data_IF_540078803173
#
_entry.id   IF_540078803173
#
_cell.length_a   1.000
_cell.length_b   1.000
_cell.length_c   1.000
_cell.angle_alpha   90.00
_cell.angle_beta   90.00
_cell.angle_gamma   90.00
#
_symmetry.space_group_name_H-M   'P 1'
#
loop_
_entity.id
_entity.type
_entity.pdbx_description
1 polymer ?
#
# COMPACT_ATOMS: atom_id res chain seq x y z
N UNK A 1 -10.73 11.64 -17.38
CA UNK A 1 -9.54 11.71 -16.92
C UNK A 1 -8.75 11.28 -16.78
N UNK A 2 -7.37 11.67 -17.35
CA UNK A 2 -6.11 10.73 -17.49
C UNK A 2 -5.85 9.90 -16.02
N UNK A 3 -5.65 8.62 -16.46
CA UNK A 3 -5.45 7.33 -15.10
C UNK A 3 -4.41 7.94 -14.26
N UNK A 4 -4.86 8.60 -12.81
CA UNK A 4 -3.55 9.01 -12.42
C UNK A 4 -3.60 7.59 -11.52
N UNK A 5 -1.59 7.23 -10.92
CA UNK A 5 -1.64 5.83 -10.71
C UNK A 5 -0.72 6.28 -9.48
N UNK A 6 -0.75 7.39 -9.19
CA UNK A 6 -0.40 7.56 -7.45
C UNK A 6 -0.65 9.18 -7.25
N UNK A 7 -0.73 9.21 -6.12
CA UNK A 7 -0.86 10.64 -5.52
C UNK A 7 -0.44 10.57 -4.12
N UNK A 8 0.62 12.12 -3.69
CA UNK A 8 1.44 12.33 -2.64
C UNK A 8 0.90 13.90 -2.39
N UNK A 9 0.99 14.13 -1.18
CA UNK A 9 0.80 15.11 -0.36
C UNK A 9 1.86 15.73 -0.40
N UNK A 10 2.17 17.08 -0.99
CA UNK A 10 3.59 18.02 -1.12
C UNK A 10 3.18 19.32 -1.09
N UNK A 11 4.35 19.75 -0.65
CA UNK A 11 4.40 21.35 -0.70
C UNK A 11 5.41 21.66 -2.20
N UNK A 12 5.01 22.13 -2.80
CA UNK A 12 5.41 23.04 -3.93
C UNK A 12 6.21 24.44 -3.34
N UNK A 13 7.46 23.85 -3.22
CA UNK A 13 8.66 25.10 -2.99
C UNK A 13 8.41 25.89 -4.23
N UNK A 14 8.21 27.30 -4.03
CA UNK A 14 9.04 28.60 -4.82
C UNK A 14 9.89 29.18 -4.38
N UNK A 15 10.38 30.47 -5.42
CA UNK A 15 11.29 30.92 -5.26
C UNK A 15 10.74 32.51 -3.78
N UNK A 16 9.37 32.82 -3.88
CA UNK A 16 8.62 33.43 -2.42
C UNK A 16 7.79 32.81 -1.98
N UNK A 17 7.27 31.28 -2.53
CA UNK A 17 6.09 31.46 -1.93
C UNK A 17 5.67 29.60 -1.92
N UNK A 18 5.45 29.15 -0.88
CA UNK A 18 5.10 27.34 -0.59
C UNK A 18 3.76 27.21 -0.75
N UNK A 19 3.27 26.42 -1.76
CA UNK A 19 1.67 25.84 -2.08
C UNK A 19 1.90 24.81 -1.87
N UNK A 20 1.18 23.94 -1.01
CA UNK A 20 0.69 22.82 -0.33
C UNK A 20 -0.26 22.06 -2.06
N UNK A 21 -0.10 20.79 -2.40
CA UNK A 21 -0.10 20.68 -3.70
C UNK A 21 -0.25 18.98 -3.85
N UNK A 22 -1.06 18.32 -4.73
CA UNK A 22 -1.69 16.80 -4.56
C UNK A 22 -0.45 16.64 -6.00
N UNK A 23 0.69 16.22 -5.70
CA UNK A 23 1.47 15.66 -6.78
C UNK A 23 0.93 14.17 -7.09
N UNK A 24 0.70 14.53 -9.01
CA UNK A 24 -0.24 12.94 -9.20
C UNK A 24 0.63 12.56 -10.31
N UNK A 25 0.98 11.28 -9.78
CA UNK A 25 1.62 10.58 -11.03
C UNK A 25 0.56 9.73 -11.93
N UNK A 26 0.63 9.84 -13.34
CA UNK A 26 -0.24 8.82 -14.48
C UNK A 26 0.90 8.30 -15.15
N UNK A 27 0.57 7.27 -15.96
CA UNK A 27 0.77 6.71 -16.68
C UNK A 27 1.93 6.93 -17.63
N UNK A 28 1.98 8.08 -17.84
CA UNK A 28 3.12 9.20 -18.68
C UNK A 28 3.34 10.03 -18.63
N UNK A 29 2.95 10.65 -17.44
CA UNK A 29 3.14 12.08 -16.73
C UNK A 29 2.98 12.39 -15.56
N UNK A 30 3.22 13.13 -14.93
CA UNK A 30 3.13 13.79 -13.80
C UNK A 30 2.43 15.30 -13.83
N UNK A 31 1.77 15.38 -12.84
CA UNK A 31 0.80 16.93 -12.19
C UNK A 31 0.69 17.19 -11.27
N UNK A 32 0.55 18.05 -10.74
CA UNK A 32 0.17 18.94 -9.69
C UNK A 32 -0.78 19.41 -9.69
N UNK A 33 -1.52 19.18 -8.55
CA UNK A 33 -3.60 20.16 -8.37
C UNK A 33 -3.25 20.58 -7.16
N UNK A 34 -4.09 21.60 -7.05
CA UNK A 34 -4.19 22.65 -6.01
C UNK A 34 -5.53 21.72 -5.75
N UNK A 35 -5.00 21.93 -3.70
CA UNK A 35 -6.13 21.27 -3.16
C UNK A 35 -7.26 22.04 -2.81
N UNK A 36 -7.26 23.59 -3.44
CA UNK A 36 -8.30 24.06 -2.97
C UNK A 36 -9.76 23.80 -3.92
N UNK A 37 -9.57 23.31 -5.43
CA UNK A 37 -10.17 23.98 -6.46
C UNK A 37 -9.92 22.43 -6.98
N UNK A 38 -9.15 21.77 -7.08
CA UNK A 38 -8.56 20.22 -7.40
C UNK A 38 -8.69 20.59 -9.01
N UNK A 39 -8.11 22.06 -9.05
CA UNK A 39 -7.28 22.08 -11.06
C UNK A 39 -5.79 21.94 -11.34
N UNK A 40 -5.37 21.05 -12.55
CA UNK A 40 -4.11 20.91 -12.07
C UNK A 40 -3.91 22.55 -12.78
N UNK A 41 -2.64 22.35 -11.90
CA UNK A 41 -1.46 23.23 -12.23
C UNK A 41 -0.63 23.20 -12.78
N UNK A 42 0.25 22.18 -12.96
CA UNK A 42 1.52 21.94 -13.88
C UNK A 42 1.20 20.52 -14.37
N UNK A 43 1.86 20.25 -15.35
CA UNK A 43 1.76 18.56 -16.16
C UNK A 43 3.51 18.61 -16.84
N UNK A 44 4.24 17.11 -16.90
CA UNK A 44 5.34 16.97 -17.51
C UNK A 44 5.91 15.84 -17.10
N UNK A 45 5.77 15.64 -19.10
CA UNK A 45 6.03 14.58 -19.58
C UNK A 45 6.76 14.19 -18.92
N UNK A 46 7.08 11.76 -18.70
CA UNK A 46 7.95 11.56 -17.85
C UNK A 46 9.44 11.30 -18.67
N UNK A 47 9.48 11.68 -20.54
CA UNK A 47 10.59 11.84 -21.09
C UNK A 47 11.47 13.44 -20.93
N UNK A 48 10.21 14.52 -20.51
CA UNK A 48 11.23 15.62 -20.42
C UNK A 48 12.20 15.90 -18.48
N UNK A 49 11.85 14.20 -18.08
CA UNK A 49 12.70 14.19 -16.77
C UNK A 49 14.14 14.08 -16.90
N UNK A 50 14.90 14.70 -16.56
CA UNK A 50 16.29 14.33 -16.54
C UNK A 50 16.61 13.32 -15.41
N UNK A 51 16.23 13.78 -14.26
CA UNK A 51 16.64 13.25 -13.04
C UNK A 51 15.70 13.53 -12.17
N UNK A 52 16.46 13.85 -10.48
CA UNK A 52 15.76 13.91 -9.51
C UNK A 52 16.38 13.38 -8.17
N UNK A 53 16.57 14.59 -7.67
CA UNK A 53 17.78 14.13 -6.26
C UNK A 53 17.33 15.15 -5.28
N UNK A 54 17.54 14.58 -3.97
CA UNK A 54 17.42 14.97 -2.30
C UNK A 54 18.05 16.26 -2.56
N UNK A 55 17.50 16.87 -1.83
CA UNK A 55 18.15 18.24 -1.23
C UNK A 55 19.03 17.99 0.33
N UNK A 56 19.09 18.80 0.71
CA UNK A 56 20.02 18.95 2.21
C UNK A 56 18.36 18.97 2.98
N UNK A 57 18.72 18.07 4.15
CA UNK A 57 17.74 18.12 5.06
C UNK A 57 16.54 16.68 4.60
N UNK A 58 15.44 16.15 5.17
CA UNK A 58 14.91 15.25 5.24
C UNK A 58 13.92 15.06 4.26
N UNK A 59 13.50 16.37 3.73
CA UNK A 59 12.26 16.38 3.14
C UNK A 59 12.19 16.96 1.68
N UNK A 60 13.12 17.81 1.61
CA UNK A 60 13.19 18.62 0.15
C UNK A 60 14.12 17.39 -0.49
N UNK A 61 13.17 17.46 -1.71
CA UNK A 61 13.76 17.03 -3.29
C UNK A 61 13.57 18.02 -4.52
N UNK A 62 14.30 17.82 -5.56
CA UNK A 62 14.10 18.24 -6.94
C UNK A 62 13.89 17.16 -8.03
N UNK A 63 13.13 17.80 -8.56
CA UNK A 63 12.81 16.92 -10.06
C UNK A 63 13.46 18.07 -11.34
N UNK A 64 14.24 17.55 -11.99
CA UNK A 64 14.80 18.19 -12.95
C UNK A 64 14.19 18.07 -14.76
N UNK A 65 13.20 19.08 -14.96
CA UNK A 65 12.64 19.03 -16.10
C UNK A 65 13.46 19.96 -17.13
N UNK A 66 14.51 19.86 -17.92
CA UNK A 66 15.16 20.62 -18.63
C UNK A 66 14.29 21.17 -19.35
N UNK A 67 13.68 20.31 -20.43
CA UNK A 67 13.31 20.33 -21.54
C UNK A 67 11.71 21.32 -21.27
N UNK A 68 11.07 21.34 -20.38
CA UNK A 68 10.27 21.84 -19.74
C UNK A 68 10.09 23.44 -19.67
N UNK A 69 8.85 23.84 -19.97
CA UNK A 69 8.82 25.66 -19.50
C UNK A 69 9.62 25.66 -18.29
N UNK A 70 8.73 24.37 -17.04
CA UNK A 70 9.48 25.29 -15.69
C UNK A 70 10.95 23.87 -15.75
N UNK A 71 11.90 24.40 -15.59
CA UNK A 71 13.34 23.59 -15.73
C UNK A 71 13.09 23.00 -14.73
N UNK A 72 13.14 22.95 -13.45
CA UNK A 72 12.92 22.29 -11.87
C UNK A 72 11.81 22.56 -11.15
N UNK A 73 11.13 21.30 -10.41
CA UNK A 73 10.57 21.77 -9.39
C UNK A 73 11.41 21.45 -7.89
N UNK A 74 10.67 22.33 -7.10
CA UNK A 74 11.59 21.94 -5.66
C UNK A 74 9.92 21.16 -5.14
N UNK A 75 10.07 20.28 -3.82
CA UNK A 75 8.83 19.79 -3.39
C UNK A 75 9.39 19.38 -2.17
N UNK A 76 8.63 19.82 -1.16
CA UNK A 76 8.47 19.11 0.17
C UNK A 76 7.66 18.43 0.56
N UNK A 77 8.18 16.77 1.10
CA UNK A 77 7.50 15.85 1.33
C UNK A 77 8.25 14.72 2.35
N UNK A 78 7.84 14.73 3.49
CA UNK A 78 7.97 14.40 4.16
C UNK A 78 8.97 12.41 4.07
N UNK A 79 7.57 12.29 2.92
CA UNK A 79 7.52 10.90 2.22
C UNK A 79 8.52 10.95 0.64
N UNK A 80 9.98 11.54 0.91
CA UNK A 80 10.19 12.10 -0.29
C UNK A 80 10.47 10.98 -1.14
N UNK A 81 11.39 9.87 -0.08
CA UNK A 81 11.75 8.91 -1.22
C UNK A 81 10.45 7.87 -1.57
N UNK A 82 9.61 7.76 -0.82
CA UNK A 82 8.18 6.84 -1.74
C UNK A 82 7.91 7.84 -2.89
N UNK A 83 7.88 8.91 -2.67
CA UNK A 83 7.77 9.88 -4.27
C UNK A 83 8.73 9.44 -4.97
N UNK A 84 10.17 10.09 -4.89
CA UNK A 84 10.99 9.01 -5.43
C UNK A 84 11.26 7.87 -6.24
N UNK A 85 10.85 6.81 -5.48
CA UNK A 85 10.84 5.01 -5.99
C UNK A 85 9.36 5.33 -7.21
N UNK A 86 8.10 5.96 -6.46
CA UNK A 86 7.11 6.47 -7.61
C UNK A 86 7.44 6.93 -8.97
N UNK A 87 8.30 8.03 -8.60
CA UNK A 87 8.85 8.51 -10.04
C UNK A 87 9.82 7.66 -10.81
N UNK A 88 10.48 7.32 -10.44
CA UNK A 88 11.75 6.15 -11.23
C UNK A 88 10.90 4.56 -11.60
N UNK A 89 10.14 4.03 -10.84
CA UNK A 89 8.97 3.19 -11.15
C UNK A 89 8.29 3.14 -12.56
N UNK A 90 7.64 4.86 -12.56
CA UNK A 90 6.65 4.94 -13.98
C UNK A 90 7.93 5.68 -14.78
N UNK A 91 8.44 6.14 -14.76
CA UNK A 91 9.79 6.35 -16.12
C UNK A 91 10.02 5.31 -16.33
N UNK A 92 11.14 4.15 -15.66
CA UNK A 92 11.01 2.69 -16.37
C UNK A 92 10.01 2.33 -17.16
N UNK A 93 8.92 1.95 -16.55
CA UNK A 93 7.82 1.52 -17.49
C UNK A 93 6.72 2.44 -18.74
N UNK A 94 7.22 3.67 -18.76
CA UNK A 94 6.67 4.59 -19.62
C UNK A 94 8.49 4.24 -20.87
N UNK A 95 9.29 4.20 -20.31
CA UNK A 95 10.73 3.87 -21.32
C UNK A 95 10.42 2.36 -21.68
N UNK A 96 9.85 1.66 -20.69
CA UNK A 96 9.51 0.33 -21.65
C UNK A 96 8.53 -0.39 -22.74
N UNK A 97 7.50 0.63 -22.08
CA UNK A 97 6.24 0.53 -23.49
C UNK A 97 6.65 1.65 -24.70
N UNK A 98 7.15 2.75 -24.09
CA UNK A 98 8.15 3.61 -25.50
C UNK A 98 8.91 3.28 -26.24
N UNK A 99 9.33 2.70 -26.80
CA UNK A 99 10.66 2.33 -27.57
C UNK A 99 10.96 3.57 -28.37
N UNK A 100 11.64 4.59 -27.78
CA UNK A 100 12.17 5.78 -28.36
C UNK A 100 13.22 6.21 -29.36
N UNK A 101 13.69 4.56 -29.13
CA UNK A 101 15.32 4.73 -29.87
C UNK A 101 16.21 4.86 -29.24
N UNK A 102 16.18 5.60 -27.83
CA UNK A 102 17.09 5.98 -27.03
C UNK A 102 17.41 4.92 -26.17
N UNK A 103 18.74 4.84 -25.81
CA UNK A 103 19.36 3.60 -23.98
C UNK A 103 18.27 4.22 -23.17
N UNK A 104 18.14 3.31 -22.40
CA UNK A 104 17.19 3.37 -20.85
C UNK A 104 18.01 3.41 -19.87
N UNK A 105 17.84 4.53 -19.22
CA UNK A 105 19.19 4.87 -18.36
C UNK A 105 19.26 3.98 -17.37
N UNK A 106 21.12 3.45 -17.05
CA UNK A 106 20.40 2.72 -16.20
C UNK A 106 20.40 2.35 -14.90
N UNK A 107 20.38 3.58 -14.09
CA UNK A 107 19.08 3.59 -12.84
C UNK A 107 17.82 2.86 -13.44
N UNK A 108 16.77 3.35 -14.42
CA UNK A 108 15.81 2.84 -14.75
C UNK A 108 15.34 1.42 -15.42
N UNK A 109 16.76 0.69 -15.56
CA UNK A 109 16.70 -0.65 -16.10
C UNK A 109 16.74 -1.94 -14.96
N UNK A 110 16.38 -3.16 -15.17
CA UNK A 110 15.72 -3.89 -14.41
C UNK A 110 16.79 -4.99 -14.75
N UNK A 111 17.45 -5.59 -13.10
CA UNK A 111 18.54 -6.44 -13.58
C UNK A 111 18.12 -7.95 -12.57
N UNK A 112 18.66 -8.65 -13.21
CA UNK A 112 17.60 -10.08 -12.66
C UNK A 112 19.40 -11.12 -12.70
N UNK A 113 18.96 -12.21 -10.99
CA UNK A 113 20.01 -12.80 -10.49
C UNK A 113 19.54 -14.23 -10.29
N UNK A 114 19.73 -15.05 -10.96
CA UNK A 114 19.27 -16.57 -10.29
C UNK A 114 19.62 -16.68 -8.86
N UNK A 115 19.24 -17.22 -7.80
CA UNK A 115 19.09 -17.39 -7.04
C UNK A 115 18.75 -18.43 -6.01
N UNK A 116 18.99 -19.07 -4.62
CA UNK A 116 18.98 -19.77 -3.68
C UNK A 116 18.17 -18.78 -2.62
N UNK A 117 16.97 -19.03 -2.28
CA UNK A 117 16.05 -18.31 -0.86
C UNK A 117 16.79 -19.63 0.17
N UNK A 118 17.24 -18.97 1.37
CA UNK A 118 17.24 -20.15 2.52
C UNK A 118 16.31 -19.57 3.68
N UNK A 119 15.04 -19.92 4.01
CA UNK A 119 13.94 -19.56 4.54
C UNK A 119 14.28 -20.38 6.28
N UNK A 120 13.32 -19.84 7.50
CA UNK A 120 12.98 -20.38 8.29
C UNK A 120 13.25 -21.74 7.96
N UNK A 121 13.66 -22.65 9.34
CA UNK A 121 13.94 -23.95 9.27
C UNK A 121 15.01 -24.48 8.55
N UNK A 122 15.77 -23.69 8.18
CA UNK A 122 16.99 -24.51 7.24
C UNK A 122 16.27 -25.30 5.58
N UNK A 123 15.22 -24.86 4.92
CA UNK A 123 14.31 -24.64 3.90
C UNK A 123 14.62 -23.89 2.85
N UNK A 124 14.89 -24.38 1.27
CA UNK A 124 15.33 -23.53 0.74
C UNK A 124 14.29 -23.65 -0.53
N UNK A 125 14.68 -22.61 -1.69
CA UNK A 125 13.24 -22.41 -2.34
C UNK A 125 14.38 -21.43 -3.79
N UNK A 126 14.20 -22.11 -5.04
CA UNK A 126 14.59 -21.48 -5.91
C UNK A 126 14.53 -20.36 -6.69
N UNK A 127 14.68 -19.28 -6.67
CA UNK A 127 14.05 -17.81 -6.86
C UNK A 127 14.91 -16.90 -8.16
N UNK A 128 14.29 -15.65 -8.70
CA UNK A 128 15.19 -14.67 -9.21
C UNK A 128 15.18 -13.53 -8.61
N UNK A 129 16.16 -12.89 -7.82
CA UNK A 129 16.36 -12.06 -7.48
C UNK A 129 16.01 -10.78 -8.25
N UNK A 130 15.46 -9.88 -8.62
CA UNK A 130 15.07 -8.46 -9.58
C UNK A 130 15.53 -7.22 -8.59
N UNK A 131 16.95 -6.60 -9.13
CA UNK A 131 17.15 -5.44 -9.06
C UNK A 131 15.86 -4.47 -10.06
N UNK A 132 15.04 -3.85 -9.66
CA UNK A 132 14.17 -3.10 -10.47
C UNK A 132 14.67 -1.48 -9.64
N UNK A 133 14.39 -0.27 -10.41
CA UNK A 133 14.24 1.14 -10.06
C UNK A 133 13.85 0.94 -8.91
N UNK A 134 12.18 0.47 -8.53
CA UNK A 134 11.46 0.77 -7.33
C UNK A 134 11.65 -0.52 -6.30
N UNK A 135 12.34 -1.06 -6.36
CA UNK A 135 12.86 -2.16 -5.49
C UNK A 135 13.68 -3.51 -5.42
N UNK A 136 14.11 -4.48 -4.45
CA UNK A 136 14.36 -5.40 -5.26
C UNK A 136 13.70 -6.60 -5.10
N UNK A 137 13.39 -7.22 -5.98
CA UNK A 137 11.80 -8.00 -6.07
C UNK A 137 11.95 -9.63 -6.23
N UNK A 138 11.87 -10.33 -5.48
CA UNK A 138 12.16 -11.70 -5.72
C UNK A 138 10.79 -12.37 -6.57
N UNK A 139 11.15 -13.29 -7.33
CA UNK A 139 10.25 -14.25 -8.32
C UNK A 139 10.13 -15.80 -7.93
N UNK A 140 9.55 -16.55 -7.97
CA UNK A 140 9.55 -18.03 -7.65
C UNK A 140 9.87 -18.82 -9.46
N UNK A 141 10.01 -19.63 -9.52
CA UNK A 141 10.36 -20.50 -10.76
C UNK A 141 9.61 -20.04 -12.10
N UNK A 142 7.52 -19.90 -11.07
CA UNK A 142 7.04 -19.29 -12.03
C UNK A 142 6.52 -18.30 -12.56
N UNK A 143 7.53 -17.51 -12.25
CA UNK A 143 7.66 -16.03 -12.15
C UNK A 143 6.81 -14.63 -11.17
N UNK A 144 6.13 -15.85 -10.41
CA UNK A 144 4.97 -15.01 -9.31
C UNK A 144 6.17 -14.20 -8.03
N UNK A 145 5.67 -13.11 -7.66
CA UNK A 145 6.49 -12.62 -7.05
C UNK A 145 6.01 -12.77 -5.20
N UNK A 146 6.96 -13.45 -5.13
CA UNK A 146 7.59 -14.38 -3.48
C UNK A 146 7.79 -13.14 -2.50
N UNK A 147 8.32 -11.93 -2.63
CA UNK A 147 8.63 -11.13 -1.71
C UNK A 147 9.46 -10.03 -2.58
N UNK A 148 8.52 -8.64 -1.56
CA UNK A 148 9.58 -7.17 -2.47
C UNK A 148 10.31 -6.52 -0.97
N UNK A 149 11.70 -5.74 -1.58
CA UNK A 149 12.37 -5.44 -0.38
C UNK A 149 12.43 -4.09 -1.05
N UNK A 150 10.88 -2.87 -0.53
CA UNK A 150 11.74 -1.08 -0.83
C UNK A 150 13.35 -0.94 -0.49
N UNK A 151 13.39 -0.47 -1.14
CA UNK A 151 15.14 0.38 -1.19
C UNK A 151 14.62 0.92 0.08
N UNK A 152 13.59 2.11 0.62
CA UNK A 152 13.05 2.29 1.82
C UNK A 152 13.40 1.71 3.11
N UNK A 153 13.32 0.08 3.19
CA UNK A 153 13.23 -0.75 3.90
C UNK A 153 15.10 -1.35 4.13
N UNK A 154 15.79 -1.04 3.10
CA UNK A 154 17.00 -1.56 3.41
C UNK A 154 17.69 -1.12 4.14
N UNK A 155 18.45 -2.07 5.22
CA UNK A 155 19.15 -1.11 6.41
C UNK A 155 20.70 -1.07 5.73
N UNK A 156 21.19 -2.64 5.11
CA UNK A 156 22.37 -3.18 4.78
C UNK A 156 22.78 -4.27 4.40
N UNK A 157 23.50 -4.59 3.48
CA UNK A 157 23.96 -5.45 2.71
C UNK A 157 25.42 -6.49 3.66
N UNK A 158 25.00 -7.37 3.42
CA UNK A 158 26.02 -8.71 4.15
C UNK A 158 26.36 -9.63 3.50
N UNK A 159 27.68 -8.68 2.63
CA UNK A 159 28.42 -10.70 1.75
C UNK A 159 29.06 -11.35 3.13
N UNK A 160 28.56 -12.43 2.68
CA UNK A 160 29.18 -13.43 4.19
C UNK A 160 30.12 -13.79 3.85
N UNK A 161 30.82 -13.79 5.00
CA UNK A 161 32.74 -13.98 5.12
C UNK A 161 32.84 -15.08 4.65
N UNK A 162 32.67 -16.48 5.53
CA UNK A 162 33.11 -18.08 5.26
C UNK A 162 31.93 -18.63 3.81
N UNK A 163 31.16 -17.87 3.41
CA UNK A 163 30.90 -18.30 1.73
C UNK A 163 30.55 -17.10 0.72
N UNK A 164 30.80 -17.60 -0.64
CA UNK A 164 31.29 -16.67 -1.36
C UNK A 164 30.18 -16.34 -2.42
N UNK A 165 29.17 -17.14 -1.93
CA UNK A 165 28.27 -16.67 -3.28
C UNK A 165 26.93 -16.52 -1.96
N UNK A 166 26.95 -16.30 -0.84
CA UNK A 166 25.88 -16.00 0.13
C UNK A 166 25.74 -14.66 -0.05
N UNK A 167 24.68 -13.88 0.61
CA UNK A 167 24.70 -12.51 0.68
C UNK A 167 23.33 -12.49 1.58
N UNK A 168 23.56 -11.42 2.30
CA UNK A 168 22.28 -11.25 3.48
C UNK A 168 21.93 -9.53 3.29
N UNK A 169 20.41 -9.49 2.73
CA UNK A 169 19.83 -8.48 2.49
C UNK A 169 19.02 -8.05 4.11
N UNK A 170 19.44 -7.14 4.60
CA UNK A 170 19.10 -7.05 5.85
C UNK A 170 18.29 -5.99 5.72
N UNK A 171 16.73 -5.68 6.11
CA UNK A 171 15.67 -4.63 6.31
C UNK A 171 15.07 -4.48 7.31
N UNK A 172 14.29 -3.71 7.55
CA UNK A 172 13.72 -2.92 9.00
C UNK A 172 13.28 -3.59 9.79
N UNK A 173 12.48 -4.71 9.18
CA UNK A 173 11.46 -5.97 10.08
C UNK A 173 11.95 -7.12 10.24
N UNK A 174 13.19 -7.28 9.43
CA UNK A 174 13.30 -9.23 8.81
C UNK A 174 14.94 -8.61 7.90
N UNK A 175 15.76 -10.61 8.09
CA UNK A 175 16.71 -10.46 6.81
C UNK A 175 16.20 -11.75 5.65
N UNK A 176 16.87 -11.17 4.54
CA UNK A 176 16.88 -11.99 3.79
C UNK A 176 18.22 -12.76 3.43
N UNK A 177 17.97 -13.74 3.19
CA UNK A 177 19.57 -14.61 3.01
C UNK A 177 19.24 -15.49 1.58
N UNK A 178 19.93 -15.04 0.68
CA UNK A 178 20.88 -15.48 -0.51
C UNK A 178 21.83 -16.61 -0.87
N UNK A 179 21.73 -17.51 -1.73
CA UNK A 179 22.88 -17.71 -2.58
C UNK A 179 23.05 -17.20 -3.86
N UNK A 180 24.19 -16.43 -4.44
CA UNK A 180 23.96 -15.90 -5.29
C UNK A 180 25.38 -16.29 -6.20
N UNK A 181 25.51 -16.77 -7.06
CA UNK A 181 26.85 -16.74 -7.93
C UNK A 181 27.71 -15.52 -8.31
N UNK A 182 27.00 -14.56 -8.52
CA UNK A 182 27.25 -13.06 -8.59
C UNK A 182 27.00 -11.96 -7.85
N UNK A 183 27.38 -12.63 -6.44
CA UNK A 183 26.60 -11.78 -5.60
C UNK A 183 26.72 -10.24 -5.62
N UNK A 184 28.45 -10.15 -5.63
CA UNK A 184 29.30 -8.74 -5.57
C UNK A 184 28.83 -8.11 -6.86
N UNK A 185 27.67 -8.14 -7.93
CA UNK A 185 27.04 -7.98 -9.48
C UNK A 185 26.06 -7.34 -8.75
N UNK A 186 24.94 -8.38 -8.08
CA UNK A 186 23.94 -8.05 -7.19
C UNK A 186 23.94 -6.71 -6.20
N UNK A 187 24.79 -6.82 -5.45
CA UNK A 187 25.40 -5.63 -4.19
C UNK A 187 25.63 -4.76 -4.97
N UNK A 188 26.66 -4.56 -5.83
CA UNK A 188 26.44 -3.11 -6.95
C UNK A 188 25.41 -2.56 -7.80
N UNK A 189 24.74 -3.90 -8.23
CA UNK A 189 23.47 -3.07 -8.69
C UNK A 189 22.72 -2.56 -8.08
N UNK A 190 22.16 -3.18 -6.43
CA UNK A 190 21.44 -2.25 -5.33
C UNK A 190 21.78 -1.15 -5.56
N UNK A 191 23.32 -0.74 -4.76
CA UNK A 191 24.33 0.36 -4.52
C UNK A 191 23.76 1.03 -5.79
N UNK A 192 24.12 0.99 -7.01
CA UNK A 192 23.55 2.37 -8.09
C UNK A 192 22.20 2.96 -7.98
N UNK A 193 21.25 2.31 -7.83
CA UNK A 193 20.03 2.16 -8.02
C UNK A 193 19.72 3.13 -6.59
N UNK A 194 20.13 2.97 -5.48
CA UNK A 194 20.38 3.62 -4.32
C UNK A 194 20.40 5.47 -4.06
N UNK A 195 21.87 4.89 -4.80
CA UNK A 195 22.87 6.06 -5.31
C UNK A 195 21.99 7.05 -6.11
N UNK A 196 21.12 6.64 -7.03
CA UNK A 196 20.32 7.84 -7.93
C UNK A 196 19.51 8.11 -7.32
N UNK A 197 18.57 7.66 -6.10
CA UNK A 197 17.87 8.39 -5.42
C UNK A 197 18.74 8.93 -3.61
N UNK A 198 19.79 9.55 -4.06
CA UNK A 198 20.63 9.78 -2.51
C UNK A 198 20.76 9.33 -1.72
N UNK A 199 20.80 8.18 -1.39
CA UNK A 199 20.27 6.81 -0.67
C UNK A 199 21.93 6.67 -0.31
N UNK A 200 22.77 6.26 0.58
CA UNK A 200 23.92 5.42 0.54
C UNK A 200 23.56 4.18 1.22
N UNK A 201 24.28 3.22 1.24
CA UNK A 201 24.06 1.51 1.94
C UNK A 201 25.20 1.35 2.80
N UNK A 202 24.96 0.68 3.36
CA UNK A 202 26.44 0.10 4.47
C UNK A 202 26.68 -1.52 4.22
N UNK A 203 27.58 -1.57 3.24
CA UNK A 203 28.05 -2.88 3.16
C UNK A 203 28.76 -3.73 4.35
N UNK A 204 28.74 -4.54 4.76
CA UNK A 204 29.66 -5.21 5.67
C UNK A 204 29.71 -6.79 5.17
N UNK A 205 31.36 -6.88 5.51
CA UNK A 205 31.90 -8.57 5.25
C UNK A 205 32.40 -8.84 6.68
N UNK A 206 32.20 -9.20 7.69
CA UNK A 206 32.00 -9.88 8.61
C UNK A 206 31.32 -10.85 9.24
N UNK A 207 30.06 -10.83 8.66
CA UNK A 207 29.09 -12.23 9.43
C UNK A 207 29.32 -13.20 8.48
N UNK A 208 28.91 -14.39 9.47
CA UNK A 208 29.44 -15.66 9.57
C UNK A 208 27.65 -16.18 8.67
N UNK A 209 27.71 -17.16 7.82
CA UNK A 209 26.38 -18.11 7.53
C UNK A 209 25.96 -18.22 8.77
N UNK A 210 26.41 -18.96 9.18
CA UNK A 210 25.85 -19.45 10.58
C UNK A 210 25.14 -18.14 11.38
N UNK A 211 25.96 -17.29 11.39
CA UNK A 211 25.14 -16.23 12.66
C UNK A 211 24.06 -15.01 11.12
N UNK A 212 23.76 -15.47 10.06
CA UNK A 212 22.74 -14.69 9.34
C UNK A 212 22.38 -16.04 9.36
N UNK A 213 21.94 -17.12 9.48
CA UNK A 213 20.62 -18.12 10.11
C UNK A 213 19.97 -18.00 10.84
N UNK A 214 20.94 -17.22 12.55
CA UNK A 214 20.45 -17.37 13.66
C UNK A 214 20.06 -15.59 13.81
N UNK A 215 20.17 -14.63 13.08
CA UNK A 215 20.00 -13.44 13.22
C UNK A 215 18.22 -13.17 12.89
N UNK A 216 17.44 -13.58 14.05
CA UNK A 216 16.20 -12.91 14.17
C UNK A 216 16.21 -12.99 15.62
N UNK A 217 15.70 -12.09 16.32
CA UNK A 217 15.10 -11.98 17.67
C UNK A 217 14.75 -12.99 18.62
N UNK A 218 15.19 -13.95 19.42
CA UNK A 218 14.86 -14.67 20.58
C UNK A 218 13.71 -15.94 20.00
N UNK A 219 13.22 -16.32 19.57
CA UNK A 219 12.06 -17.06 19.22
C UNK A 219 12.29 -18.26 19.13
N UNK A 220 12.44 -19.17 19.33
CA UNK A 220 12.31 -20.67 19.47
C UNK A 220 12.09 -21.00 17.67
N UNK A 221 12.70 -21.58 16.69
CA UNK A 221 12.55 -22.24 15.99
C UNK A 221 10.87 -23.44 15.80
N UNK A 222 10.57 -23.69 17.23
CA UNK A 222 9.51 -24.48 17.32
C UNK A 222 8.47 -23.52 17.17
N UNK A 223 8.00 -23.23 16.08
CA UNK A 223 6.56 -22.44 15.80
C UNK A 223 5.74 -23.79 15.47
N UNK A 224 4.68 -24.49 16.26
CA UNK A 224 3.88 -25.14 16.18
C UNK A 224 3.10 -24.91 14.95
N UNK A 225 2.53 -25.64 14.07
CA UNK A 225 1.53 -25.49 13.18
C UNK A 225 0.35 -25.51 13.61
N UNK A 226 -0.88 -24.01 13.55
CA UNK A 226 -1.66 -23.93 14.01
C UNK A 226 -2.88 -24.33 12.87
N UNK A 227 -2.74 -24.25 12.07
CA UNK A 227 -3.67 -25.14 10.92
C UNK A 227 -3.03 -24.89 9.59
N UNK A 228 -3.68 -25.64 8.98
CA UNK A 228 -3.21 -26.06 7.15
C UNK A 228 -4.43 -26.34 6.58
N UNK A 229 -4.29 -25.99 5.36
CA UNK A 229 -5.14 -25.84 4.20
C UNK A 229 -4.70 -26.29 2.79
N UNK A 230 -5.40 -27.08 2.21
CA UNK A 230 -5.70 -27.48 0.57
C UNK A 230 -6.03 -25.78 -0.15
N UNK A 231 -5.23 -25.57 -0.75
CA UNK A 231 -5.79 -24.45 -1.63
C UNK A 231 -5.26 -24.58 -3.18
N UNK A 232 -5.62 -24.08 -3.95
CA UNK A 232 -5.70 -23.61 -5.37
C UNK A 232 -4.78 -22.33 -5.20
N UNK A 233 -3.08 -22.11 -5.50
CA UNK A 233 -2.79 -20.84 -6.00
C UNK A 233 -2.70 -20.45 -6.92
N UNK A 234 -3.73 -19.21 -7.53
CA UNK A 234 -3.43 -18.61 -8.82
C UNK A 234 -2.46 -17.56 -9.21
N UNK A 235 -1.82 -17.44 -10.05
CA UNK A 235 -0.46 -17.51 -10.38
C UNK A 235 -1.17 -15.69 -10.98
N UNK A 236 -0.08 -14.82 -10.93
CA UNK A 236 -0.33 -12.83 -11.10
C UNK A 236 0.15 -12.99 -13.02
N UNK A 237 0.93 -14.02 -13.53
CA UNK A 237 1.47 -13.26 -14.44
C UNK A 237 0.25 -14.66 -15.45
N UNK A 238 -0.46 -15.37 -14.85
CA UNK A 238 -1.76 -16.60 -15.57
C UNK A 238 -2.30 -16.59 -14.59
N UNK A 239 -3.74 -15.56 -14.86
CA UNK A 239 -5.06 -15.74 -13.58
C UNK A 239 -5.64 -17.09 -14.50
N UNK A 240 -5.28 -17.57 -15.56
CA UNK A 240 -6.16 -19.25 -15.80
C UNK A 240 -5.29 -20.17 -15.19
N UNK A 241 -4.26 -19.66 -14.78
CA UNK A 241 -3.39 -21.31 -13.84
C UNK A 241 -3.78 -21.16 -12.60
N UNK A 242 -4.08 -22.08 -11.78
CA UNK A 242 -4.43 -22.42 -10.51
C UNK A 242 -3.48 -23.92 -10.14
N UNK A 243 -2.67 -24.05 -9.52
CA UNK A 243 -1.79 -25.07 -8.94
C UNK A 243 -2.24 -25.49 -7.22
N UNK A 244 -2.61 -26.88 -7.37
CA UNK A 244 -2.55 -27.27 -5.69
C UNK A 244 -1.20 -26.89 -4.87
N UNK A 245 -1.48 -26.14 -3.40
CA UNK A 245 -0.39 -25.87 -2.96
C UNK A 245 -1.48 -25.82 -1.46
N UNK A 246 -0.21 -26.39 -0.39
CA UNK A 246 -0.67 -26.44 1.26
C UNK A 246 -0.26 -25.20 1.44
N UNK A 247 -1.48 -24.49 2.18
CA UNK A 247 -1.21 -22.94 2.83
C UNK A 247 -1.21 -23.62 4.67
N UNK A 248 0.00 -23.54 5.27
CA UNK A 248 0.15 -23.83 6.38
C UNK A 248 0.70 -22.50 7.73
N UNK A 249 0.10 -22.15 8.52
CA UNK A 249 -0.14 -21.33 9.37
C UNK A 249 0.58 -21.76 10.74
N UNK A 250 1.68 -20.84 11.33
CA UNK A 250 2.05 -20.80 12.47
C UNK A 250 1.92 -19.70 13.38
N UNK A 251 2.39 -20.03 14.32
CA UNK A 251 2.10 -18.76 15.38
C UNK A 251 2.74 -17.46 15.09
N UNK A 252 3.74 -17.10 13.80
CA UNK A 252 4.17 -16.17 13.39
C UNK A 252 4.29 -16.17 11.98
N UNK A 253 4.02 -17.11 11.14
CA UNK A 253 4.52 -17.40 9.52
C UNK A 253 2.79 -18.16 9.21
N UNK A 254 2.81 -17.43 7.59
CA UNK A 254 2.41 -18.19 7.08
C UNK A 254 3.11 -18.50 5.66
N UNK A 255 2.83 -20.06 5.71
CA UNK A 255 3.83 -21.25 4.75
C UNK A 255 3.29 -21.56 3.94
N UNK A 256 3.65 -20.95 2.20
CA UNK A 256 3.07 -22.13 1.20
C UNK A 256 3.67 -22.87 0.63
N UNK A 257 3.51 -23.95 0.59
CA UNK A 257 3.76 -25.65 0.01
C UNK A 257 3.47 -26.04 -0.95
N UNK A 258 4.91 -26.49 -2.03
CA UNK A 258 3.87 -27.55 -2.84
C UNK A 258 3.71 -28.93 -2.27
N UNK A 259 4.80 -29.15 -1.29
CA UNK A 259 4.58 -30.58 -0.59
C UNK A 259 5.20 -30.46 0.94
N UNK A 260 5.18 -30.81 1.59
CA UNK A 260 5.96 -31.16 3.03
C UNK A 260 7.27 -30.56 2.80
N UNK A 261 8.04 -30.90 1.29
CA UNK A 261 9.63 -30.47 1.73
C UNK A 261 10.01 -29.03 1.31
N UNK A 262 9.08 -28.69 -0.20
CA UNK A 262 9.12 -27.49 -1.41
C UNK A 262 8.78 -26.67 -0.93
N UNK A 263 8.90 -25.63 0.28
CA UNK A 263 8.44 -24.17 0.61
C UNK A 263 8.71 -23.13 -1.03
N UNK A 264 7.63 -22.59 -1.45
CA UNK A 264 7.19 -21.52 -2.32
C UNK A 264 7.57 -20.20 -1.49
N UNK A 265 6.90 -20.26 -0.29
CA UNK A 265 6.88 -18.96 0.11
C UNK A 265 6.85 -19.05 1.91
N UNK A 266 7.28 -17.79 3.18
CA UNK A 266 7.29 -17.93 3.87
C UNK A 266 7.37 -16.20 4.65
N UNK A 267 6.22 -15.83 5.31
CA UNK A 267 5.85 -14.73 5.71
C UNK A 267 5.40 -14.61 6.67
N UNK A 268 5.91 -13.56 7.53
CA UNK A 268 5.18 -13.59 8.93
C UNK A 268 4.20 -12.45 8.71
N UNK A 269 2.99 -13.24 9.79
CA UNK A 269 1.31 -12.61 9.66
C UNK A 269 1.09 -11.14 10.25
N UNK A 270 2.59 -10.61 11.00
CA UNK A 270 2.97 -8.95 11.27
C UNK A 270 2.71 -8.45 9.82
N UNK A 271 3.52 -8.96 8.72
CA UNK A 271 2.61 -8.09 7.58
C UNK A 271 2.10 -8.52 6.10
N UNK A 272 0.85 -9.31 7.00
CA UNK A 272 0.07 -9.32 6.21
C UNK A 272 -0.62 -7.72 6.71
N UNK A 273 -1.36 -7.45 5.93
CA UNK A 273 -1.92 -6.08 5.95
C UNK A 273 -3.43 -5.80 5.74
N UNK A 274 -4.06 -6.22 4.53
CA UNK A 274 -5.27 -7.22 4.17
C UNK A 274 -5.79 -8.38 3.72
N UNK A 275 -6.76 -8.71 3.78
CA UNK A 275 -7.41 -10.30 3.32
C UNK A 275 -8.50 -9.56 2.53
N UNK A 276 -8.46 -9.86 1.42
CA UNK A 276 -9.44 -9.84 0.05
C UNK A 276 -10.63 -10.94 0.18
N UNK A 277 -11.74 -10.57 0.20
CA UNK A 277 -12.60 -11.92 -0.01
C UNK A 277 -13.62 -11.32 -0.97
N UNK A 278 -13.02 -11.87 -2.66
CA UNK A 278 -13.98 -11.42 -3.87
C UNK A 278 -15.63 -11.57 -3.55
N UNK A 279 -16.56 -10.78 -4.03
CA UNK A 279 -17.89 -10.76 -4.01
C UNK A 279 -17.86 -12.33 -5.47
N UNK A 280 -17.20 -11.40 -6.83
CA UNK A 280 -17.74 -12.04 -8.18
C UNK A 280 -16.96 -13.48 -8.23
N UNK A 281 -16.09 -14.23 -6.74
CA UNK A 281 -15.57 -15.43 -7.06
C UNK A 281 -16.03 -15.81 -5.63
N UNK A 282 -16.89 -17.02 -5.39
CA UNK A 282 -17.52 -17.63 -4.48
C UNK A 282 -16.19 -18.29 -3.86
N UNK A 283 -14.99 -18.86 -4.15
CA UNK A 283 -13.60 -19.66 -3.76
C UNK A 283 -13.00 -18.39 -3.71
N UNK A 284 -12.70 -17.01 -4.31
CA UNK A 284 -11.26 -16.71 -4.11
C UNK A 284 -10.72 -15.79 -3.12
N UNK A 285 -9.95 -15.82 -2.13
CA UNK A 285 -9.31 -14.59 -1.42
C UNK A 285 -7.96 -14.55 -1.80
N UNK A 286 -7.81 -13.14 -1.18
CA UNK A 286 -6.16 -12.76 -1.91
C UNK A 286 -5.46 -11.89 0.00
N UNK A 287 -4.28 -12.76 0.08
CA UNK A 287 -3.56 -12.18 1.02
C UNK A 287 -2.33 -11.10 0.41
N UNK A 288 -2.91 -9.91 1.42
CA UNK A 288 -2.07 -8.43 0.62
C UNK A 288 -1.23 -8.21 1.86
N UNK A 289 0.52 -8.04 1.45
CA UNK A 289 1.45 -7.90 2.27
C UNK A 289 1.56 -6.20 2.67
N UNK A 290 2.28 -5.94 3.84
CA UNK A 290 2.47 -4.58 3.47
C UNK A 290 3.91 -4.23 2.57
N UNK A 291 4.07 -4.45 1.78
CA UNK A 291 5.10 -5.31 0.67
C UNK A 291 4.60 -4.69 -0.72
N UNK A 292 3.05 -4.70 -0.59
CA UNK A 292 2.16 -4.77 -1.90
C UNK A 292 2.40 -5.93 -2.57
N UNK A 293 3.19 -6.94 -2.08
CA UNK A 293 2.71 -8.60 -2.62
C UNK A 293 1.47 -8.90 -2.20
N UNK A 294 0.83 -9.38 -2.71
CA UNK A 294 -0.18 -10.47 -3.32
C UNK A 294 -0.34 -11.64 -3.34
N UNK A 295 -1.13 -12.79 -2.91
CA UNK A 295 -1.31 -13.66 -2.60
C UNK A 295 -2.84 -14.46 -3.32
N UNK A 296 -3.23 -14.33 -4.42
CA UNK A 296 -4.54 -14.66 -4.42
C UNK A 296 -4.85 -16.32 -4.08
N UNK A 297 -6.31 -17.21 -4.02
CA UNK A 297 -5.91 -18.49 -3.57
C UNK A 297 -7.19 -19.08 -3.75
N UNK A 298 -7.92 -19.60 -4.47
CA UNK A 298 -9.17 -20.37 -4.39
C UNK A 298 -9.42 -21.68 -3.45
N UNK A 299 -10.66 -21.87 -2.41
CA UNK A 299 -10.60 -22.27 -1.41
C UNK A 299 -11.93 -22.53 -1.02
N UNK A 300 -12.92 -23.60 -1.39
CA UNK A 300 -14.10 -23.92 -0.22
C UNK A 300 -14.30 -23.83 0.75
N UNK A 301 -13.00 -23.14 1.33
CA UNK A 301 -13.25 -23.20 3.16
C UNK A 301 -12.63 -21.33 3.21
N UNK A 302 -12.55 -20.56 2.27
CA UNK A 302 -12.17 -19.02 2.35
C UNK A 302 -12.76 -18.41 3.38
N UNK A 303 -13.77 -18.33 3.37
CA UNK A 303 -13.92 -17.85 5.08
C UNK A 303 -13.59 -18.16 6.06
N UNK A 304 -13.73 -19.52 6.32
CA UNK A 304 -13.01 -19.92 7.81
C UNK A 304 -11.51 -19.51 7.76
N UNK A 305 -10.49 -19.81 6.21
CA UNK A 305 -9.20 -19.56 6.27
C UNK A 305 -9.05 -17.92 6.74
N UNK A 306 -10.06 -16.75 6.02
CA UNK A 306 -9.67 -15.50 6.06
C UNK A 306 -9.85 -15.27 7.62
N UNK A 307 -10.89 -15.62 8.09
CA UNK A 307 -11.08 -15.49 9.85
C UNK A 307 -9.93 -15.90 10.52
N UNK A 308 -9.59 -17.28 10.48
CA UNK A 308 -8.47 -17.46 11.27
C UNK A 308 -7.32 -16.79 11.80
N UNK A 309 -6.85 -16.47 9.84
CA UNK A 309 -5.69 -15.46 9.38
C UNK A 309 -5.79 -14.17 9.93
N UNK A 310 -7.19 -13.52 10.19
CA UNK A 310 -7.44 -12.33 10.86
C UNK A 310 -7.39 -12.84 12.63
N UNK A 311 -7.93 -13.58 13.07
CA UNK A 311 -7.73 -13.57 14.34
C UNK A 311 -6.52 -13.83 14.82
N UNK A 312 -5.74 -14.53 13.96
CA UNK A 312 -3.70 -14.62 14.15
C UNK A 312 -3.14 -13.37 13.66
N UNK A 313 -3.21 -12.56 12.61
CA UNK A 313 -2.89 -11.16 12.99
C UNK A 313 -2.91 -10.68 14.14
N UNK A 314 -4.39 -10.43 14.77
CA UNK A 314 -4.78 -9.63 15.72
C UNK A 314 -4.41 -10.11 16.75
N UNK A 315 -4.02 -11.55 17.26
CA UNK A 315 -3.26 -12.25 18.78
C UNK A 315 -2.33 -11.83 18.81
N UNK A 316 -1.40 -11.48 17.16
CA UNK A 316 0.38 -10.63 17.19
C UNK A 316 0.35 -9.36 17.52
N UNK A 317 -0.81 -8.41 17.72
CA UNK A 317 -1.06 -7.01 17.86
C UNK A 317 -1.25 -6.61 16.79
N UNK A 318 -1.23 -7.13 15.15
CA UNK A 318 -1.41 -6.72 13.94
C UNK A 318 -3.05 -6.26 13.66
N UNK A 319 -3.55 -5.61 14.59
CA UNK A 319 -4.61 -4.98 14.47
C UNK A 319 -5.21 -3.89 13.06
N UNK A 320 -4.39 -3.81 12.74
CA UNK A 320 -4.62 -3.16 11.71
C UNK A 320 -5.13 -4.14 9.94
N UNK A 321 -4.95 -5.16 10.34
CA UNK A 321 -5.43 -5.89 9.21
C UNK A 321 -6.91 -6.12 8.98
N UNK A 322 -7.37 -5.86 8.02
CA UNK A 322 -9.21 -6.31 8.00
C UNK A 322 -9.66 -6.51 6.68
N UNK A 323 -10.75 -7.38 6.70
CA UNK A 323 -11.41 -7.51 5.64
C UNK A 323 -12.22 -7.01 4.34
N UNK A 324 -11.70 -6.90 3.00
CA UNK A 324 -12.43 -6.18 2.27
C UNK A 324 -12.91 -6.46 1.59
N UNK A 325 -13.65 -6.30 1.04
CA UNK A 325 -15.04 -7.36 -0.41
C UNK A 325 -14.51 -7.22 -1.69
N UNK A 326 -13.71 -5.87 -1.92
CA UNK A 326 -13.21 -5.44 -3.36
C UNK A 326 -12.09 -5.03 -3.13
N UNK A 327 -10.99 -5.53 -3.83
CA UNK A 327 -9.61 -4.92 -4.20
C UNK A 327 -9.60 -3.07 -4.48
N UNK A 328 -8.46 -2.67 -3.70
CA UNK A 328 -9.13 -1.40 -3.67
C UNK A 328 -7.52 -0.90 -3.75
N UNK A 329 -7.03 -0.27 -5.44
CA UNK A 329 -6.23 0.08 -5.92
C UNK A 329 -5.32 0.90 -5.11
N UNK A 330 -4.00 0.45 -4.83
CA UNK A 330 -3.13 1.29 -3.77
C UNK A 330 -3.10 2.99 -4.27
N UNK A 331 -3.16 3.20 -5.62
CA UNK A 331 -2.82 4.88 -6.50
C UNK A 331 -4.26 5.30 -5.88
N UNK A 332 -5.46 5.29 -5.28
CA UNK A 332 -6.33 5.95 -5.16
C UNK A 332 -5.71 6.83 -3.70
N UNK A 333 -4.63 6.22 -2.86
CA UNK A 333 -4.36 7.07 -1.29
C UNK A 333 -3.59 7.96 -1.89
N UNK A 334 -3.72 9.03 -1.53
CA UNK A 334 -2.86 10.29 -0.87
C UNK A 334 -1.65 9.88 -0.25
N UNK A 335 -1.74 9.16 0.83
CA UNK A 335 -0.62 8.47 1.81
C UNK A 335 -0.52 6.94 1.61
N UNK A 336 0.84 6.60 1.18
CA UNK A 336 0.87 5.10 1.16
C UNK A 336 0.74 4.37 2.13
N UNK A 337 -0.07 2.89 1.99
CA UNK A 337 -0.76 2.29 3.19
C UNK A 337 0.78 1.69 4.23
N UNK A 338 1.68 1.28 3.66
CA UNK A 338 2.82 0.71 4.53
C UNK A 338 3.10 2.31 5.70
N UNK A 339 2.78 3.10 5.24
CA UNK A 339 2.87 4.63 6.51
C UNK A 339 1.82 4.20 7.14
N UNK A 340 1.00 4.43 7.15
CA UNK A 340 -0.46 4.21 8.00
C UNK A 340 -0.41 3.45 8.62
N UNK A 341 0.41 2.23 8.52
CA UNK A 341 0.53 0.80 9.49
C UNK A 341 1.96 1.31 10.66
N UNK A 342 2.11 2.17 10.39
CA UNK A 342 3.21 2.28 11.77
C UNK A 342 2.75 3.01 12.74
N UNK A 343 1.48 3.93 12.40
CA UNK A 343 0.72 4.51 13.81
C UNK A 343 -0.44 4.24 13.99
N UNK A 344 -1.29 3.14 13.37
CA UNK A 344 -2.78 2.75 13.46
C UNK A 344 -3.00 2.00 15.13
N UNK A 345 -1.54 1.87 16.03
CA UNK A 345 -1.95 1.12 16.89
C UNK A 345 -1.90 2.51 18.19
N UNK A 346 -1.83 3.93 17.79
CA UNK A 346 -1.43 5.05 18.82
C UNK A 346 -3.26 5.79 19.00
N UNK A 347 -3.76 5.90 17.81
CA UNK A 347 -4.90 7.17 17.52
C UNK A 347 -5.84 7.28 18.36
N UNK A 348 -6.41 6.22 19.24
CA UNK A 348 -7.78 6.22 20.12
C UNK A 348 -6.61 7.21 21.26
N UNK A 349 -6.04 7.17 21.77
CA UNK A 349 -5.79 7.79 23.44
C UNK A 349 -4.70 8.54 23.49
N UNK A 350 -5.36 9.90 23.63
CA UNK A 350 -4.15 10.79 24.69
C UNK A 350 -2.83 11.02 23.74
N UNK A 351 -3.03 12.02 22.99
CA UNK A 351 -1.36 12.99 22.38
C UNK A 351 -1.55 14.26 22.12
N UNK A 352 -1.00 15.04 23.03
CA UNK A 352 -0.06 16.39 22.89
C UNK A 352 1.51 16.02 22.79
N UNK A 353 1.53 16.23 21.63
CA UNK A 353 2.93 16.53 20.59
C UNK A 353 2.45 15.32 19.29
N UNK A 354 1.59 15.57 18.06
CA UNK A 354 1.50 15.09 17.30
C UNK A 354 2.90 14.88 16.40
N UNK A 355 3.06 13.59 15.91
CA UNK A 355 4.00 13.43 14.83
C UNK A 355 3.98 14.24 13.55
N UNK A 356 4.73 14.58 12.36
CA UNK A 356 4.66 14.74 11.33
C UNK A 356 3.59 13.86 10.62
N UNK A 357 3.62 12.44 10.89
CA UNK A 357 3.20 11.41 10.13
C UNK A 357 1.70 11.85 10.71
N UNK A 358 0.90 11.97 11.33
CA UNK A 358 -0.46 12.24 12.04
C UNK A 358 -0.94 13.19 11.51
N UNK A 359 0.20 14.62 11.40
CA UNK A 359 -0.28 15.96 10.47
C UNK A 359 -0.58 15.50 9.42
N UNK A 360 0.18 14.83 8.39
CA UNK A 360 -0.30 14.58 7.14
C UNK A 360 -1.46 13.61 6.67
N UNK A 361 -1.34 13.09 8.27
CA UNK A 361 -2.94 11.74 7.78
C UNK A 361 -4.21 12.48 8.14
N UNK A 362 -3.96 13.01 8.97
CA UNK A 362 -4.97 14.39 9.57
C UNK A 362 -5.62 15.01 8.68
N UNK A 363 -4.34 15.88 7.62
CA UNK A 363 -4.75 16.65 6.54
C UNK A 363 -5.10 15.89 5.09
N UNK A 364 -4.59 14.82 4.81
CA UNK A 364 -5.53 13.71 3.77
C UNK A 364 -7.14 13.58 4.58
N UNK A 365 -7.34 12.75 5.29
CA UNK A 365 -8.36 12.60 6.10
C UNK A 365 -9.01 13.81 5.91
N UNK A 366 -8.61 14.65 6.91
CA UNK A 366 -9.79 16.16 6.72
C UNK A 366 -10.03 16.45 5.00
N UNK A 367 -9.11 16.55 4.15
CA UNK A 367 -9.68 17.30 2.80
C UNK A 367 -10.28 16.34 1.90
N UNK A 368 -10.01 15.16 1.85
CA UNK A 368 -11.10 13.93 1.93
C UNK A 368 -12.53 14.02 2.46
N UNK A 369 -12.59 14.08 3.60
CA UNK A 369 -14.07 14.32 4.06
C UNK A 369 -14.53 15.90 4.06
N UNK A 370 -13.72 16.97 3.65
CA UNK A 370 -14.51 18.01 3.25
C UNK A 370 -15.34 17.69 1.86
N UNK A 371 -14.37 16.97 1.13
CA UNK A 371 -15.27 16.71 -0.40
C UNK A 371 -16.18 15.84 -0.22
N UNK A 372 -16.23 14.78 0.77
CA UNK A 372 -17.52 14.00 0.70
C UNK A 372 -18.50 14.66 1.48
N UNK A 373 -18.46 15.63 1.89
CA UNK A 373 -19.32 16.66 3.00
C UNK A 373 -20.12 17.53 1.61
N UNK A 374 -19.29 18.05 1.37
CA UNK A 374 -19.26 18.80 -0.44
C UNK A 374 -20.50 18.20 -1.62
N UNK A 375 -19.70 17.22 -1.83
CA UNK A 375 -20.64 16.62 -3.01
C UNK A 375 -21.81 16.25 -2.19
N UNK A 376 -21.70 15.59 -1.12
CA UNK A 376 -22.78 14.97 -0.49
C UNK A 376 -23.78 16.20 -0.33
N UNK A 377 -23.57 17.57 0.30
CA UNK A 377 -24.92 18.52 0.46
C UNK A 377 -24.91 19.05 -0.95
N UNK A 378 -25.01 19.09 -1.84
CA UNK A 378 -25.19 19.20 -3.47
C UNK A 378 -26.17 18.23 -4.13
N UNK A 379 -26.14 17.09 -3.00
CA UNK A 379 -26.92 15.60 -4.05
C UNK A 379 -28.45 16.05 -2.74
N UNK A 380 -28.25 16.51 -1.65
CA UNK A 380 -29.02 17.04 -0.59
C UNK A 380 -29.76 18.26 -0.73
N UNK A 381 -29.21 19.02 -1.52
CA UNK A 381 -29.91 20.32 -1.91
C UNK A 381 -30.51 20.39 -2.94
N UNK A 382 -31.22 19.18 -3.87
CA UNK A 382 -31.83 19.16 -5.02
C UNK A 382 -32.63 18.20 -4.42
N UNK A 383 -33.64 18.46 -4.66
CA UNK A 383 -34.84 17.31 -4.97
C UNK A 383 -35.29 17.06 -6.39
N UNK A 384 -34.62 15.52 -5.54
CA UNK A 384 -34.95 14.49 -7.63
C UNK A 384 -35.45 15.49 -8.21
N UNK A 385 -34.75 15.29 -9.73
CA UNK A 385 -35.23 15.11 -10.40
C UNK A 385 -34.32 14.81 -11.62
N UNK A 386 -33.30 14.52 -11.24
CA UNK A 386 -31.74 14.07 -11.82
C UNK A 386 -30.60 14.67 -11.03
N UNK A 387 -30.30 13.26 -10.69
CA UNK A 387 -28.68 13.42 -10.03
C UNK A 387 -28.32 13.85 -11.29
N UNK A 388 -26.65 14.53 -11.34
CA UNK A 388 -25.95 14.33 -12.58
C UNK A 388 -25.38 13.30 -12.53
N UNK A 389 -25.38 12.60 -13.92
CA UNK A 389 -24.53 11.76 -13.92
C UNK A 389 -23.08 10.93 -13.46
N UNK A 390 -22.63 10.44 -12.89
CA UNK A 390 -21.90 9.96 -12.38
C UNK A 390 -21.04 10.37 -11.21
N UNK A 391 -22.31 11.20 -10.07
CA UNK A 391 -22.03 11.42 -9.06
C UNK A 391 -22.04 10.68 -7.64
N UNK A 392 -22.90 9.57 -7.47
CA UNK A 392 -22.67 8.55 -6.39
C UNK A 392 -21.45 7.53 -6.95
N UNK A 393 -20.60 7.45 -8.52
CA UNK A 393 -19.33 6.98 -8.43
C UNK A 393 -18.00 7.99 -7.75
N UNK A 394 -18.52 9.22 -7.95
CA UNK A 394 -17.32 9.72 -7.10
C UNK A 394 -17.64 10.20 -5.86
N UNK A 395 -19.10 10.18 -5.11
CA UNK A 395 -19.25 9.49 -3.63
C UNK A 395 -18.53 8.36 -3.45
N UNK A 396 -18.57 7.07 -4.12
CA UNK A 396 -18.46 5.72 -4.17
C UNK A 396 -16.21 6.21 -4.10
N UNK A 397 -15.99 6.64 -4.99
CA UNK A 397 -14.63 6.53 -5.18
C UNK A 397 -13.69 7.55 -3.80
N UNK A 398 -14.42 8.53 -3.55
CA UNK A 398 -14.23 9.48 -2.32
C UNK A 398 -14.11 8.92 -0.86
N UNK A 399 -15.37 7.89 -1.00
CA UNK A 399 -15.40 6.81 0.12
C UNK A 399 -14.27 5.69 0.43
N UNK A 400 -13.95 5.01 -0.91
CA UNK A 400 -13.05 4.38 -1.14
C UNK A 400 -11.52 4.87 -0.73
N UNK A 401 -11.44 6.33 -1.35
CA UNK A 401 -10.40 7.10 -0.95
C UNK A 401 -9.81 7.42 1.27
N UNK A 402 -10.78 7.76 1.31
CA UNK A 402 -11.12 7.59 2.98
C UNK A 402 -11.07 6.46 3.46
N UNK A 403 -11.23 5.63 2.85
CA UNK A 403 -10.97 4.00 3.42
C UNK A 403 -9.49 3.54 3.24
N UNK A 404 -9.65 3.90 2.32
CA UNK A 404 -7.80 3.42 1.78
C UNK A 404 -6.72 4.21 2.87
N UNK A 405 -7.12 5.57 3.63
CA UNK A 405 -6.24 6.44 4.18
C UNK A 405 -6.59 6.56 5.97
N UNK A 406 -7.58 5.19 6.19
CA UNK A 406 -7.97 5.48 7.22
C UNK A 406 -7.45 4.37 8.16
N UNK A 407 -7.11 3.95 9.19
CA UNK A 407 -6.78 2.51 9.80
C UNK A 407 -7.90 2.25 10.31
N UNK A 408 -7.93 0.55 10.77
CA UNK A 408 -9.17 0.33 11.43
C UNK A 408 -9.80 0.61 13.23
N UNK A 409 -8.58 1.28 13.03
CA UNK A 409 -9.25 1.80 14.80
C UNK A 409 -9.65 3.12 14.38
N UNK A 410 -9.88 3.58 13.26
CA UNK A 410 -10.88 5.05 12.47
C UNK A 410 -10.27 6.21 12.35
N UNK A 411 -10.98 7.63 11.98
CA UNK A 411 -10.53 8.66 11.64
C UNK A 411 -9.80 9.72 12.63
N UNK A 412 -9.11 10.26 12.53
CA UNK A 412 -8.35 10.78 13.90
C UNK A 412 -9.23 12.03 13.80
N UNK A 413 -9.77 11.90 15.14
CA UNK A 413 -10.75 13.27 15.50
C UNK A 413 -9.88 14.56 15.42
N UNK A 414 -10.55 15.70 15.28
CA UNK A 414 -9.84 16.94 14.91
C UNK A 414 -11.06 17.81 15.41
N UNK A 415 -10.41 18.87 15.93
CA UNK A 415 -12.24 20.10 16.68
C UNK A 415 -12.41 20.72 15.18
N UNK A 416 -13.33 21.09 14.64
CA UNK A 416 -13.60 21.61 13.78
C UNK A 416 -14.24 21.06 12.45
N UNK A 417 -13.95 19.54 12.56
CA UNK A 417 -13.67 18.90 11.29
C UNK A 417 -15.46 18.66 11.02
N UNK A 418 -15.56 18.51 9.60
CA UNK A 418 -17.25 17.77 9.43
C UNK A 418 -17.63 16.53 9.48
N UNK A 419 -17.16 15.72 10.61
CA UNK A 419 -17.62 14.18 10.49
C UNK A 419 -19.43 14.11 10.27
N UNK A 420 -19.94 14.86 11.66
CA UNK A 420 -21.26 14.73 11.42
C UNK A 420 -22.23 15.10 9.78
N UNK A 421 -21.40 15.94 9.67
CA UNK A 421 -22.38 16.30 7.92
C UNK A 421 -21.79 14.54 6.87
N UNK A 422 -20.40 14.83 6.93
CA UNK A 422 -19.94 13.54 6.04
C UNK A 422 -20.81 11.95 6.41
N UNK A 423 -21.15 11.85 7.85
CA UNK A 423 -22.00 10.52 8.45
C UNK A 423 -23.38 10.75 8.04
N UNK A 424 -23.96 11.43 7.91
CA UNK A 424 -25.56 11.65 7.54
C UNK A 424 -25.42 11.72 6.29
N UNK A 425 -24.76 12.45 5.29
CA UNK A 425 -24.51 11.98 3.60
C UNK A 425 -24.42 10.68 3.44
N UNK A 426 -23.33 9.95 4.38
CA UNK A 426 -22.98 8.42 3.83
C UNK A 426 -24.14 7.65 4.37
N UNK A 427 -24.64 8.03 5.18
CA UNK A 427 -26.14 7.21 6.17
C UNK A 427 -27.38 7.25 4.79
N UNK A 428 -27.46 8.60 4.54
CA UNK A 428 -28.29 8.24 3.25
C UNK A 428 -28.04 7.79 2.09
N UNK A 429 -26.70 7.82 1.59
CA UNK A 429 -26.55 6.94 0.48
C UNK A 429 -26.34 5.63 0.07
N UNK A 430 -25.80 5.21 1.72
CA UNK A 430 -26.67 4.00 1.62
C UNK A 430 -28.08 3.56 1.35
N UNK A 431 -28.95 4.33 2.04
CA UNK A 431 -30.31 4.38 2.12
C UNK A 431 -30.52 4.40 0.28
N UNK A 432 -30.23 5.87 -0.14
CA UNK A 432 -30.50 5.93 -1.96
C UNK A 432 -29.74 4.48 -2.54
N UNK A 433 -28.77 4.17 -2.57
CA UNK A 433 -28.11 3.27 -3.09
C UNK A 433 -29.07 1.69 -2.99
N UNK A 434 -29.14 1.24 -1.81
CA UNK A 434 -29.89 0.34 -1.25
C UNK A 434 -31.20 -0.10 -2.04
N UNK A 435 -32.24 1.11 -1.79
CA UNK A 435 -33.28 1.65 -3.03
C UNK A 435 -33.16 1.36 -3.99
N UNK A 436 -32.60 1.87 -4.59
CA UNK A 436 -31.77 1.73 -6.26
C UNK A 436 -31.30 0.51 -6.99
N UNK A 437 -30.55 -0.04 -5.97
CA UNK A 437 -29.68 -1.59 -6.86
C UNK A 437 -29.76 -2.25 -6.01
N UNK A 438 -30.14 -2.44 -4.72
CA UNK A 438 -30.32 -3.71 -3.69
C UNK A 438 -29.13 -3.79 -2.67
N UNK A 439 -29.53 -4.00 -1.54
CA UNK A 439 -28.49 -4.31 -0.82
C UNK A 439 -26.98 -5.22 -0.91
N UNK A 440 -26.75 -5.87 -2.00
CA UNK A 440 -25.95 -6.58 -2.51
C UNK A 440 -24.88 -5.95 -3.00
N UNK A 441 -25.17 -4.25 -3.59
CA UNK A 441 -24.30 -3.45 -4.27
C UNK A 441 -23.11 -2.96 -3.59
N UNK A 442 -21.43 -3.21 -4.49
CA UNK A 442 -20.49 -3.30 -3.68
C UNK A 442 -20.33 -1.34 -3.20
N UNK A 443 -20.68 -0.44 -3.58
CA UNK A 443 -20.88 0.54 -2.71
C UNK A 443 -21.47 0.97 -1.36
N UNK A 444 -22.39 -0.36 -1.16
CA UNK A 444 -23.05 -0.38 0.49
C UNK A 444 -21.86 -0.60 1.04
N UNK A 445 -21.11 -1.83 1.15
CA UNK A 445 -20.12 -2.04 2.06
C UNK A 445 -18.90 -1.33 1.91
N UNK A 446 -18.49 -0.43 1.00
CA UNK A 446 -17.49 0.69 1.10
C UNK A 446 -18.09 1.61 2.15
N UNK A 447 -19.75 2.19 1.61
CA UNK A 447 -20.00 3.08 2.67
C UNK A 447 -20.45 2.74 4.18
N UNK A 448 -20.48 1.48 4.41
CA UNK A 448 -20.80 0.45 5.70
C UNK A 448 -19.15 0.67 6.64
N UNK A 449 -18.39 0.43 5.74
CA UNK A 449 -17.11 0.56 5.97
C UNK A 449 -16.64 2.14 6.34
N UNK A 450 -16.82 2.85 5.48
CA UNK A 450 -16.69 4.52 5.90
C UNK A 450 -16.97 4.96 7.09
N UNK A 451 -18.50 4.83 7.30
CA UNK A 451 -19.46 4.91 8.58
C UNK A 451 -18.49 3.81 9.88
N UNK A 452 -18.30 2.89 9.84
CA UNK A 452 -17.55 2.37 10.91
C UNK A 452 -16.02 3.16 10.95
N UNK A 453 -15.28 3.35 9.94
CA UNK A 453 -14.23 4.51 10.39
C UNK A 453 -14.43 5.30 11.15
N UNK A 454 -15.51 6.23 10.67
CA UNK A 454 -15.87 7.55 11.56
C UNK A 454 -16.49 7.40 12.79
N UNK A 455 -17.15 6.39 12.72
CA UNK A 455 -17.62 6.41 14.48
C UNK A 455 -16.65 6.33 15.56
N UNK A 456 -15.36 5.59 15.30
CA UNK A 456 -14.40 5.80 16.53
C UNK A 456 -14.17 7.07 16.69
N UNK A 457 -14.11 8.49 16.15
CA UNK A 457 -14.65 9.96 15.90
C UNK A 457 -16.13 10.18 17.78
N UNK A 458 -15.24 10.71 18.40
CA UNK A 458 -16.42 11.20 19.55
C UNK A 458 -18.01 11.46 18.97
N UNK A 459 -17.41 12.60 18.26
CA UNK A 459 -18.69 13.58 17.93
C UNK A 459 -19.57 12.64 16.60
N UNK A 460 -18.66 11.78 15.59
CA UNK A 460 -19.31 11.03 14.58
C UNK A 460 -20.49 9.69 15.33
N UNK A 461 -19.41 9.33 16.73
CA UNK A 461 -20.87 8.51 17.11
C UNK A 461 -22.25 9.14 18.01
N UNK A 462 -21.63 10.17 18.22
CA UNK A 462 -22.74 10.67 18.62
C UNK A 462 -24.06 11.43 18.00
N UNK A 463 -23.78 11.78 17.05
CA UNK A 463 -24.48 12.19 15.66
C UNK A 463 -25.05 11.17 15.73
N UNK A 464 -24.32 9.54 15.13
CA UNK A 464 -24.96 8.18 14.61
C UNK A 464 -25.82 8.29 15.32
N UNK A 465 -25.64 7.93 16.99
CA UNK A 465 -26.71 7.41 17.63
C UNK A 465 -28.07 8.71 17.84
N UNK A 466 -27.87 9.91 17.90
CA UNK A 466 -29.04 11.17 17.69
C UNK A 466 -29.67 10.42 15.98
N UNK A 467 -29.11 10.51 14.84
CA UNK A 467 -29.49 9.97 13.80
C UNK A 467 -30.66 8.51 14.36
N UNK A 468 -30.42 7.57 14.77
CA UNK A 468 -30.51 6.72 15.00
C UNK A 468 -31.84 6.64 15.93
N UNK A 469 -32.06 7.36 16.97
CA UNK A 469 -32.54 7.90 17.56
C UNK A 469 -33.76 8.99 17.32
N UNK A 470 -33.53 9.55 16.52
CA UNK A 470 -34.19 10.97 15.64
C UNK A 470 -35.22 9.98 14.52
N UNK A 471 -34.59 9.37 13.86
CA UNK A 471 -35.45 8.52 12.79
C UNK A 471 -36.31 7.33 13.38
N UNK A 472 -36.01 7.17 14.66
CA UNK A 472 -36.82 5.67 14.47
C UNK A 472 -38.27 6.57 15.21
N UNK A 473 -38.18 7.94 15.41
CA UNK A 473 -39.09 8.49 15.48
C UNK A 473 -40.21 9.24 14.04
N UNK A 474 -39.01 8.87 12.82
CA UNK A 474 -40.13 8.81 12.06
C UNK A 474 -39.97 7.81 10.80
N UNK A 475 -39.38 6.87 11.46
CA UNK A 475 -39.92 4.78 10.67
C UNK A 475 -41.06 4.59 11.40
N UNK A 476 -41.66 5.43 12.88
CA UNK A 476 -42.69 4.81 13.31
C UNK A 476 -43.88 5.82 13.58
N UNK A 477 -44.07 6.55 12.58
CA UNK A 477 -44.38 7.72 12.16
C UNK A 477 -45.46 7.97 11.12
N UNK A 478 -44.93 6.49 10.72
CA UNK A 478 -45.76 5.73 9.13
C UNK A 478 -46.27 4.31 9.29
N UNK A 479 -46.67 4.04 10.71
CA UNK A 479 -47.05 3.09 10.57
C UNK A 479 -48.71 3.24 10.64
#
# INVERSE_FOLDING_TARGET
MKRVVARFMVHKVGSFVVKERVLCFGEYSFSTLDRENQHVTNTWPYEDVDGANVLDGETDFVIHTPRHRIKKTVYRCHFRMEVLVCLMRLRSQHYAKTPTGAPIPVELQTHEFQSLKFHKRGLQSTCVVEVRPDGIYQKDTEGDLMSHIPYTSLVSIDLICDDHEAIALNHSDNSSLFIVPRRTELAQAINRVMKAYGMQMNEYRKKTMEAALKDDSGASLTTAVSFEFQVLKVSQSNESSAVPRILSVSEKYITEYVDTDMVISSRPLSRIYNLILYQDTLQAFEVVYVDGVRRKYYSAQREKIVCELLASCHALGNHQVDVEMTRIPGWVRMIPRKIIALEGGKLANNVTDLNVMDRELRVAQSSILQLLATHGYKKTARVQRQLPRGLDEEMHSLSVELNTNTPTPGVIAQPNKPFEKVLFVIAREIHDVVNRHGATHDFVTTYLQTLYRLIFAPPAMNELMRILTEVSAIFFATG
#
